data_IF_754144867465
#
_entry.id   IF_754144867465
#
_cell.length_a   1.000
_cell.length_b   1.000
_cell.length_c   1.000
_cell.angle_alpha   90.00
_cell.angle_beta   90.00
_cell.angle_gamma   90.00
#
_symmetry.space_group_name_H-M   'P 1'
#
loop_
_entity.id
_entity.type
_entity.pdbx_description
1 polymer ?
#
# COMPACT_ATOMS: atom_id res chain seq x y z
N UNK A 1 2.19 9.16 5.36
CA UNK A 1 3.77 9.67 5.40
C UNK A 1 4.62 11.08 5.86
N UNK A 2 4.79 11.37 4.47
CA UNK A 2 5.45 13.17 4.52
C UNK A 2 5.01 14.05 5.37
N UNK A 3 3.58 14.06 5.79
CA UNK A 3 3.64 14.91 6.63
C UNK A 3 3.43 14.89 8.06
N UNK A 4 3.24 13.78 8.72
CA UNK A 4 2.53 13.48 9.80
C UNK A 4 3.03 12.31 10.54
N UNK A 5 4.47 11.81 10.11
CA UNK A 5 5.07 10.71 10.16
C UNK A 5 7.10 11.62 10.27
N UNK A 6 7.41 11.31 11.65
CA UNK A 6 8.84 11.95 11.81
C UNK A 6 9.66 10.85 11.19
N UNK A 7 10.60 10.92 10.64
CA UNK A 7 11.66 10.41 10.17
C UNK A 7 12.18 9.19 10.81
N UNK A 8 12.42 8.36 10.79
CA UNK A 8 13.33 6.69 12.06
C UNK A 8 12.50 6.35 13.32
N UNK A 9 10.95 6.54 13.04
CA UNK A 9 10.07 6.61 14.49
C UNK A 9 9.22 4.96 14.38
N UNK A 10 8.77 4.62 13.04
CA UNK A 10 8.14 3.76 12.71
C UNK A 10 9.08 2.11 12.65
N UNK A 11 8.27 0.98 13.59
CA UNK A 11 9.25 -0.04 13.75
C UNK A 11 8.51 -0.95 12.00
N UNK A 12 7.38 -0.96 11.47
CA UNK A 12 7.18 -1.56 10.69
C UNK A 12 5.67 -0.99 9.11
N UNK A 13 6.13 -1.15 8.22
CA UNK A 13 5.03 -0.09 7.21
C UNK A 13 4.32 -1.62 6.90
N UNK A 14 3.00 -1.69 6.94
CA UNK A 14 2.10 -2.99 5.95
C UNK A 14 1.02 -2.54 4.95
N UNK A 15 1.34 -2.84 3.63
CA UNK A 15 0.76 -2.74 3.02
C UNK A 15 0.56 -3.99 1.68
N UNK A 16 -1.43 -3.94 2.38
CA UNK A 16 -1.45 -5.24 1.34
C UNK A 16 -2.61 -4.76 0.49
N UNK A 17 -2.24 -5.82 -1.01
CA UNK A 17 -3.16 -5.51 -2.01
C UNK A 17 -3.48 -3.88 -2.05
N UNK A 18 -2.60 -3.09 -2.76
CA UNK A 18 -2.86 -2.07 -2.94
C UNK A 18 -3.36 -2.43 -4.18
N UNK A 19 -4.63 -0.82 -4.08
CA UNK A 19 -5.71 -1.18 -5.63
C UNK A 19 -4.62 -0.89 -7.00
N UNK A 20 -5.03 -1.90 -7.97
CA UNK A 20 -4.08 -1.52 -9.18
C UNK A 20 -4.70 -0.99 -10.35
N UNK A 21 -5.70 -0.75 -10.13
CA UNK A 21 -6.01 0.68 -11.22
C UNK A 21 -6.20 0.29 -12.16
N UNK A 22 -7.03 -0.07 -13.02
CA UNK A 22 -7.02 -0.55 -14.51
C UNK A 22 -7.54 0.49 -15.30
N UNK A 23 -8.15 1.28 -14.76
CA UNK A 23 -8.14 2.47 -16.31
C UNK A 23 -7.16 3.64 -16.83
N UNK A 24 -6.33 3.51 -17.90
CA UNK A 24 -5.36 4.14 -18.12
C UNK A 24 -5.46 5.68 -17.29
N UNK A 25 -6.38 6.43 -17.27
CA UNK A 25 -6.57 8.11 -16.52
C UNK A 25 -6.08 7.58 -14.73
N UNK A 26 -6.16 6.53 -14.20
CA UNK A 26 -6.35 6.01 -12.81
C UNK A 26 -4.83 5.32 -12.19
N UNK A 27 -3.67 5.19 -13.35
CA UNK A 27 -2.88 4.39 -12.95
C UNK A 27 -1.81 5.50 -12.73
N UNK A 28 -2.35 6.57 -12.51
CA UNK A 28 -1.22 7.71 -11.54
C UNK A 28 -2.01 7.63 -10.37
N UNK A 29 -2.93 7.22 -9.96
CA UNK A 29 -3.25 7.06 -8.36
C UNK A 29 -2.41 5.44 -7.69
N UNK A 30 -1.52 4.90 -8.46
CA UNK A 30 -1.46 3.30 -7.84
C UNK A 30 -0.30 4.07 -6.46
N UNK A 31 -0.41 3.53 -5.76
CA UNK A 31 0.43 4.02 -4.39
C UNK A 31 1.84 3.53 -4.26
N UNK A 32 2.62 2.65 -4.61
CA UNK A 32 3.62 1.96 -4.96
C UNK A 32 4.57 3.50 -6.07
N UNK A 33 4.81 3.89 -5.52
CA UNK A 33 5.77 4.71 -6.44
C UNK A 33 7.26 4.62 -6.04
N UNK A 34 7.92 5.35 -6.72
CA UNK A 34 9.90 5.84 -6.07
C UNK A 34 9.69 6.15 -4.93
N UNK A 35 8.46 7.41 -4.89
CA UNK A 35 8.20 8.48 -4.06
C UNK A 35 7.72 7.99 -3.13
N UNK A 36 7.15 7.19 -2.93
CA UNK A 36 6.17 6.89 -1.77
C UNK A 36 7.05 5.67 -0.97
N UNK A 37 8.02 4.61 -1.94
CA UNK A 37 9.05 3.98 -1.16
C UNK A 37 10.17 4.77 -0.55
N UNK A 38 10.62 5.79 -1.22
CA UNK A 38 11.53 6.96 -0.09
C UNK A 38 11.04 7.11 1.28
N UNK A 39 9.40 7.56 1.04
CA UNK A 39 9.02 7.84 2.31
C UNK A 39 8.79 6.96 3.12
N UNK A 40 8.36 5.74 2.87
CA UNK A 40 8.35 4.48 3.69
C UNK A 40 9.78 4.34 3.93
N UNK A 41 10.65 4.24 3.70
CA UNK A 41 12.17 3.75 4.20
C UNK A 41 12.82 5.05 4.88
N UNK A 42 12.47 6.80 4.73
CA UNK A 42 12.37 7.71 5.53
C UNK A 42 11.90 7.19 7.50
N UNK A 43 10.73 7.05 7.11
CA UNK A 43 9.64 6.57 7.98
C UNK A 43 10.40 5.52 8.81
N UNK A 44 11.21 4.75 8.36
CA UNK A 44 11.22 3.29 9.05
C UNK A 44 12.63 3.72 10.57
N UNK A 45 12.64 3.20 11.38
CA UNK A 45 14.11 3.22 12.14
C UNK A 45 14.59 2.20 11.06
N UNK A 46 16.16 2.11 11.51
CA UNK A 46 17.10 1.30 11.07
C UNK A 46 16.60 -0.23 11.36
N UNK A 47 17.12 -0.82 10.27
CA UNK A 47 16.46 -1.92 10.00
C UNK A 47 14.93 -2.20 10.36
N UNK A 48 14.42 -1.41 10.17
CA UNK A 48 13.03 -1.61 10.24
C UNK A 48 12.27 -2.34 8.86
N UNK A 49 11.09 -3.00 9.24
CA UNK A 49 10.67 -3.77 8.26
C UNK A 49 9.15 -3.07 6.99
N UNK A 50 9.08 -3.05 5.57
CA UNK A 50 8.12 -2.85 5.09
C UNK A 50 7.56 -4.01 4.57
N UNK A 51 6.14 -4.41 5.10
CA UNK A 51 5.60 -5.70 4.51
C UNK A 51 4.57 -5.48 3.39
N UNK A 52 4.56 -5.85 2.50
CA UNK A 52 4.29 -5.51 0.99
C UNK A 52 3.62 -6.92 0.70
N UNK A 53 1.71 -7.13 0.49
CA UNK A 53 1.20 -8.58 -0.20
C UNK A 53 0.16 -7.48 -2.00
N UNK A 54 0.87 -8.49 -2.64
CA UNK A 54 -0.33 -8.04 -3.70
C UNK A 54 -0.87 -9.53 -4.36
N UNK A 55 -1.69 -9.48 -4.94
CA UNK A 55 -2.23 -10.63 -5.79
C UNK A 55 -2.58 -10.55 -7.12
N UNK A 56 -1.68 -9.49 -7.64
CA UNK A 56 -1.85 -8.74 -8.77
C UNK A 56 -0.24 -9.44 -9.46
N UNK A 57 0.00 -10.09 -11.13
CA UNK A 57 1.17 -10.78 -11.06
C UNK A 57 1.72 -9.30 -11.78
N UNK A 58 1.33 -8.55 -12.43
CA UNK A 58 2.01 -7.43 -13.13
C UNK A 58 2.40 -6.26 -11.53
N UNK A 59 1.75 -6.00 -10.75
CA UNK A 59 1.87 -5.44 -9.53
C UNK A 59 3.82 -6.02 -8.95
N UNK A 60 3.45 -7.50 -8.72
CA UNK A 60 4.68 -8.41 -8.38
C UNK A 60 6.07 -7.81 -9.41
N UNK A 61 5.55 -8.22 -10.18
CA UNK A 61 7.01 -7.85 -11.67
C UNK A 61 7.02 -6.45 -11.09
N UNK A 62 6.32 -5.46 -11.08
CA UNK A 62 7.26 -4.26 -10.92
C UNK A 62 7.59 -3.85 -9.30
N UNK A 63 6.58 -4.31 -8.08
CA UNK A 63 7.68 -4.53 -6.82
C UNK A 63 9.42 -5.19 -6.64
N UNK A 64 9.19 -6.45 -7.61
CA UNK A 64 10.82 -7.05 -7.50
C UNK A 64 11.49 -5.77 -8.59
N UNK A 65 11.19 -4.72 -9.05
CA UNK A 65 12.65 -4.46 -9.93
C UNK A 65 12.46 -3.16 -8.92
N UNK A 66 11.86 -2.08 -8.06
CA UNK A 66 11.64 -1.49 -7.60
C UNK A 66 12.17 -1.36 -5.90
N UNK A 67 11.56 -2.57 -5.12
CA UNK A 67 12.12 -2.33 -4.06
C UNK A 67 13.52 -2.62 -3.57
N UNK A 68 14.17 -3.32 -4.30
CA UNK A 68 15.99 -3.95 -4.11
C UNK A 68 16.99 -2.36 -3.86
N UNK A 69 15.93 -1.14 -4.72
CA UNK A 69 16.73 0.17 -4.71
C UNK A 69 16.76 1.00 -2.96
N UNK A 70 15.94 0.60 -2.87
CA UNK A 70 15.57 0.92 -1.12
C UNK A 70 15.68 0.03 0.10
N UNK A 71 15.01 -1.50 0.07
CA UNK A 71 15.66 -2.53 0.95
C UNK A 71 16.23 -3.70 0.33
N UNK A 72 16.32 -4.40 1.43
CA UNK A 72 16.88 -5.71 1.41
C UNK A 72 15.73 -6.81 1.48
N UNK A 73 15.00 -7.52 0.55
CA UNK A 73 14.35 -8.24 0.09
C UNK A 73 14.18 -9.49 0.45
N UNK A 74 12.92 -10.03 1.11
CA UNK A 74 13.00 -11.48 0.98
C UNK A 74 12.01 -11.63 0.77
N UNK A 75 11.13 -12.94 -0.20
CA UNK A 75 10.11 -12.78 -1.31
C UNK A 75 9.38 -13.92 -0.40
N UNK A 76 8.55 -14.38 -0.09
CA UNK A 76 7.97 -15.86 1.01
C UNK A 76 6.73 -16.28 -0.34
N UNK A 77 7.39 -17.33 -0.78
CA UNK A 77 7.10 -18.47 -0.72
C UNK A 77 5.49 -19.28 -0.43
N UNK A 78 5.00 -18.85 0.04
CA UNK A 78 4.02 -19.51 1.27
C UNK A 78 2.97 -18.24 2.11
N UNK A 79 1.93 -18.97 2.31
CA UNK A 79 1.20 -18.17 3.50
C UNK A 79 1.67 -17.66 4.76
N UNK A 80 1.29 -16.53 5.54
CA UNK A 80 1.82 -16.40 6.50
C UNK A 80 1.61 -17.53 7.44
N UNK A 81 3.18 -17.85 8.53
CA UNK A 81 2.70 -18.90 9.63
C UNK A 81 1.31 -18.50 10.30
N UNK A 82 1.87 -17.34 10.88
CA UNK A 82 0.54 -16.94 11.91
C UNK A 82 -0.47 -16.51 11.72
N UNK A 83 -1.23 -16.79 10.34
CA UNK A 83 -2.43 -16.16 9.84
C UNK A 83 -2.34 -17.33 8.26
N UNK A 84 -2.44 -18.37 8.85
CA UNK A 84 -2.98 -19.20 7.60
C UNK A 84 -4.20 -19.26 6.51
N UNK A 85 -5.22 -18.58 7.29
CA UNK A 85 -6.39 -18.63 6.35
C UNK A 85 -5.89 -17.18 5.58
N UNK A 86 -5.06 -16.22 5.61
CA UNK A 86 -4.87 -15.05 5.12
C UNK A 86 -5.03 -13.86 6.42
N UNK A 87 -4.14 -12.76 5.79
CA UNK A 87 -3.99 -11.54 7.21
C UNK A 87 -5.62 -10.86 6.67
N UNK A 88 -5.69 -10.90 5.29
CA UNK A 88 -6.68 -9.54 5.19
C UNK A 88 -7.62 -10.72 4.26
N UNK A 89 -9.19 -9.61 3.52
CA UNK A 89 -10.22 -10.43 3.32
C UNK A 89 -9.93 -10.64 1.75
N UNK A 90 -8.84 -9.61 1.53
CA UNK A 90 -8.61 -9.93 0.01
C UNK A 90 -7.52 -10.81 -0.34
N UNK A 91 -6.66 -11.30 0.52
CA UNK A 91 -6.38 -12.89 0.86
C UNK A 91 -6.61 -13.57 0.81
N UNK A 92 -7.53 -13.93 1.97
CA UNK A 92 -8.70 -14.85 1.73
C UNK A 92 -9.07 -15.16 0.85
N UNK A 93 -9.68 -14.20 -0.46
CA UNK A 93 -10.70 -14.44 -1.50
C UNK A 93 -9.45 -14.63 -2.12
N UNK A 94 -8.87 -14.40 -2.38
CA UNK A 94 -7.68 -14.47 -3.66
C UNK A 94 -7.04 -16.23 -3.41
N UNK A 95 -6.69 -16.28 -2.55
CA UNK A 95 -5.91 -17.92 -1.47
C UNK A 95 -7.54 -18.91 -2.44
N UNK A 96 -8.63 -18.31 -1.98
CA UNK A 96 -10.16 -19.23 -2.17
C UNK A 96 -9.98 -19.60 -3.80
N UNK A 97 -9.84 -18.59 -4.67
CA UNK A 97 -9.95 -18.39 -6.00
C UNK A 97 -8.74 -18.92 -6.49
N UNK A 98 -7.60 -19.45 -6.20
CA UNK A 98 -6.58 -20.37 -6.22
C UNK A 98 -5.42 -19.24 -7.41
N UNK A 99 -5.94 -18.08 -7.18
CA UNK A 99 -4.82 -16.85 -7.47
C UNK A 99 -3.23 -16.72 -6.70
N UNK A 100 -2.30 -16.40 -7.15
CA UNK A 100 -1.18 -16.36 -6.47
C UNK A 100 -0.98 -14.81 -5.77
N UNK A 101 -0.77 -15.41 -4.40
CA UNK A 101 -0.47 -14.21 -3.51
C UNK A 101 1.60 -14.05 -3.59
N UNK A 102 1.78 -12.80 -3.45
CA UNK A 102 3.19 -12.54 -3.83
C UNK A 102 2.96 -11.93 -2.23
N UNK A 103 4.73 -12.11 -1.84
CA UNK A 103 4.44 -11.46 -0.55
C UNK A 103 5.99 -11.02 -0.47
N UNK A 104 6.46 -9.95 -0.13
CA UNK A 104 7.84 -9.12 0.24
C UNK A 104 7.68 -8.55 1.60
N UNK A 105 9.04 -9.24 2.28
CA UNK A 105 9.25 -8.89 3.45
C UNK A 105 10.47 -7.87 3.04
N UNK A 106 10.68 -6.56 3.41
CA UNK A 106 11.49 -5.57 3.23
C UNK A 106 11.96 -4.86 3.87
N UNK A 107 13.38 -5.11 4.52
CA UNK A 107 14.29 -4.27 5.28
C UNK A 107 14.56 -3.25 5.02
N UNK A 108 14.64 -2.39 5.82
CA UNK A 108 15.21 -1.16 5.47
C UNK A 108 16.78 -1.13 5.25
N UNK A 109 17.10 -1.04 3.55
CA UNK A 109 18.70 -0.47 3.47
C UNK A 109 19.15 0.54 4.44
N UNK A 110 19.88 0.24 5.53
CA UNK A 110 20.78 1.56 6.44
C UNK A 110 21.58 2.20 5.62
N UNK A 111 22.24 1.48 4.78
CA UNK A 111 23.31 1.94 4.27
C UNK A 111 23.18 3.22 2.59
N UNK A 112 21.66 3.25 2.44
CA UNK A 112 21.36 4.13 1.86
C UNK A 112 21.40 5.37 2.41
N UNK A 113 22.04 6.58 2.08
CA UNK A 113 21.94 7.82 2.80
C UNK A 113 20.93 8.35 1.91
N UNK A 114 20.59 9.71 2.95
CA UNK A 114 19.07 10.23 2.26
C UNK A 114 19.47 11.06 0.89
N UNK A 115 20.40 11.48 0.89
CA UNK A 115 21.03 12.03 0.01
C UNK A 115 21.03 11.69 -1.87
N UNK A 116 21.38 10.32 -1.10
CA UNK A 116 21.09 8.97 -2.20
C UNK A 116 19.76 8.73 -3.11
N UNK A 117 18.65 8.62 -1.54
CA UNK A 117 17.44 8.52 -1.97
C UNK A 117 16.61 9.43 -3.40
N UNK A 118 17.10 10.87 -3.79
CA UNK A 118 16.34 11.09 -4.73
C UNK A 118 16.91 11.24 -5.72
N UNK A 119 18.33 10.58 -6.12
CA UNK A 119 18.77 9.97 -7.39
C UNK A 119 18.03 8.54 -7.48
N UNK A 120 17.92 8.01 -6.53
CA UNK A 120 17.40 6.78 -6.76
C UNK A 120 15.83 6.63 -7.38
N UNK A 121 15.03 7.61 -6.73
CA UNK A 121 14.07 8.36 -7.14
C UNK A 121 14.25 8.32 -8.57
N UNK A 122 14.87 9.14 -9.26
CA UNK A 122 14.53 9.89 -10.41
C UNK A 122 15.21 8.62 -11.74
N UNK A 123 15.63 7.61 -10.98
CA UNK A 123 16.54 6.50 -11.63
C UNK A 123 15.17 4.87 -12.02
N UNK A 124 14.32 5.38 -11.51
CA UNK A 124 12.90 4.45 -10.76
C UNK A 124 12.35 4.56 -12.24
N UNK A 125 11.38 3.16 -12.50
CA UNK A 125 10.24 3.39 -13.63
C UNK A 125 8.84 3.85 -12.57
N UNK A 126 8.04 4.41 -12.83
CA UNK A 126 6.84 4.88 -12.36
C UNK A 126 6.16 3.23 -12.87
N UNK A 127 5.13 3.03 -11.87
CA UNK A 127 3.86 1.69 -12.09
C UNK A 127 3.56 2.30 -13.21
N UNK A 128 3.68 1.99 -14.49
CA UNK A 128 2.84 2.19 -16.01
C UNK A 128 2.70 0.59 -16.74
N UNK A 129 2.60 0.16 -15.86
CA UNK A 129 1.95 -1.33 -16.27
C UNK A 129 0.62 -1.53 -16.55
N UNK A 130 0.37 -2.73 -17.00
CA UNK A 130 -1.21 -3.07 -17.68
C UNK A 130 -1.41 -4.16 -16.69
N UNK A 131 -2.50 -3.72 -15.88
CA UNK A 131 -3.37 -4.63 -14.77
C UNK A 131 -4.24 -5.61 -15.17
N UNK A 132 -4.01 -6.67 -15.09
CA UNK A 132 -4.79 -8.03 -15.64
C UNK A 132 -6.45 -7.26 -14.74
N UNK A 133 -7.28 -7.07 -16.02
CA UNK A 133 -8.39 -7.04 -15.60
C UNK A 133 -9.60 -8.34 -15.27
N UNK A 134 -8.95 -9.83 -15.02
CA UNK A 134 -9.24 -10.39 -14.46
C UNK A 134 -9.61 -10.86 -13.24
N UNK A 135 -9.04 -9.47 -12.57
CA UNK A 135 -9.26 -9.49 -10.83
C UNK A 135 -9.64 -8.81 -10.47
N UNK A 136 -10.77 -7.84 -11.46
CA UNK A 136 -11.62 -6.92 -11.09
C UNK A 136 -12.78 -7.54 -10.48
N UNK A 137 -12.98 -8.66 -10.61
CA UNK A 137 -14.20 -10.00 -10.35
C UNK A 137 -13.85 -9.77 -8.72
N UNK A 138 -13.14 -10.19 -7.84
CA UNK A 138 -12.30 -10.03 -7.05
C UNK A 138 -12.48 -8.89 -6.24
N UNK A 139 -12.34 -7.70 -7.10
CA UNK A 139 -12.15 -6.39 -6.40
C UNK A 139 -13.73 -6.31 -6.11
N UNK A 140 -14.65 -6.78 -6.89
CA UNK A 140 -16.34 -6.54 -7.18
C UNK A 140 -16.73 -7.29 -5.35
N UNK A 141 -16.41 -8.59 -5.51
CA UNK A 141 -16.46 -9.75 -4.04
C UNK A 141 -15.76 -8.82 -3.08
N UNK A 142 -14.62 -8.11 -3.30
CA UNK A 142 -14.04 -7.51 -1.81
C UNK A 142 -14.83 -6.16 -1.68
N UNK A 143 -15.50 -5.41 -2.21
CA UNK A 143 -16.39 -4.47 -1.98
C UNK A 143 -17.72 -5.19 -1.27
N UNK A 144 -18.11 -6.10 -2.37
CA UNK A 144 -19.94 -6.42 -1.44
C UNK A 144 -19.77 -7.18 -0.31
N UNK A 145 -18.90 -7.59 0.27
CA UNK A 145 -18.69 -8.13 1.56
C UNK A 145 -17.96 -7.14 2.75
N UNK A 146 -17.39 -6.02 1.86
CA UNK A 146 -17.70 -4.78 3.02
C UNK A 146 -18.80 -4.23 3.81
N UNK A 147 -18.90 -4.16 5.21
CA UNK A 147 -20.05 -3.87 5.41
C UNK A 147 -19.75 -2.17 4.70
N UNK A 148 -21.32 -1.50 4.77
CA UNK A 148 -21.07 -0.59 4.31
C UNK A 148 -20.85 0.87 5.68
N UNK A 149 -20.01 1.67 5.27
CA UNK A 149 -19.16 2.89 5.89
C UNK A 149 -19.93 3.32 7.13
N UNK A 150 -20.19 3.25 8.44
CA UNK A 150 -21.34 3.91 8.98
C UNK A 150 -21.39 5.14 8.60
N UNK A 151 -23.00 5.49 8.59
CA UNK A 151 -23.59 7.23 8.08
C UNK A 151 -23.21 7.99 9.05
N UNK A 152 -22.32 8.33 8.30
CA UNK A 152 -21.35 10.00 9.12
C UNK A 152 -22.91 10.79 9.49
N UNK A 153 -23.24 11.10 10.69
CA UNK A 153 -24.36 11.83 11.29
C UNK A 153 -24.39 13.20 10.73
N UNK A 154 -25.90 13.38 10.11
CA UNK A 154 -25.84 14.63 9.49
C UNK A 154 -25.81 15.57 10.30
N UNK A 155 -25.21 16.88 9.90
CA UNK A 155 -25.06 17.70 10.86
C UNK A 155 -26.41 18.64 10.79
N UNK A 156 -26.98 18.36 11.37
CA UNK A 156 -27.77 19.30 12.41
C UNK A 156 -27.50 20.95 11.96
N UNK A 157 -27.67 21.90 11.45
CA UNK A 157 -27.32 22.82 11.46
C UNK A 157 -27.89 23.88 12.28
N UNK A 158 -27.63 23.83 13.35
CA UNK A 158 -28.10 24.38 14.25
C UNK A 158 -28.10 26.05 14.17
N UNK A 159 -29.17 27.05 13.36
CA UNK A 159 -29.23 28.23 13.70
C UNK A 159 -29.33 28.90 15.09
N UNK A 160 -27.95 29.31 15.29
CA UNK A 160 -27.81 29.81 16.85
C UNK A 160 -28.29 31.05 16.63
N UNK A 161 -29.47 31.93 17.45
CA UNK A 161 -29.83 33.32 17.19
C UNK A 161 -29.01 34.08 18.00
N UNK A 162 -28.85 35.36 16.63
CA UNK A 162 -28.15 36.38 17.83
C UNK A 162 -29.66 37.23 17.94
N UNK A 163 -29.76 37.17 19.56
CA UNK A 163 -30.08 38.43 20.13
C UNK A 163 -29.18 39.68 19.85
N UNK A 164 -29.78 41.03 19.72
CA UNK A 164 -28.88 41.97 19.37
C UNK A 164 -29.41 42.97 21.08
N UNK A 165 -28.20 43.74 21.46
CA UNK A 165 -27.68 43.83 22.49
C UNK A 165 -28.80 45.42 22.81
N UNK A 166 -29.54 45.75 24.41
CA UNK A 166 -29.12 47.05 24.77
C UNK A 166 -28.13 46.86 26.09
#
# INVERSE_FOLDING_TARGET
LRDYVAAGTVTEIHCYHPQPYYEPREIGLRLITPEFLALVHRSLVPGGLFIVQTDNPAYARYMRLVLPAFFAIEELPGRWPDTPQGRTRREILALREGLPVFRFVCRRNDSLAATDLEAVVAGLPRPTFDADRRLQKLDALEREGAAPPPKLPSRSRSRSRRSPHD
#
